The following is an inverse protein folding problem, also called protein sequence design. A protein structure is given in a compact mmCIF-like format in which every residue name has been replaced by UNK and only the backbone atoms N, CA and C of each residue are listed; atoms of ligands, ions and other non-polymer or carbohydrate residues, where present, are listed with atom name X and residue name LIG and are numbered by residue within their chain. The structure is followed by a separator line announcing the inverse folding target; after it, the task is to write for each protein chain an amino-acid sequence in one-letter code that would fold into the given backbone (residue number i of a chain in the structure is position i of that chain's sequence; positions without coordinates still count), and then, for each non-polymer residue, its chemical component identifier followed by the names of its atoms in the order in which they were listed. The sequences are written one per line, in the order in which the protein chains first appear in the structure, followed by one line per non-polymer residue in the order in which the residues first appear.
data_IF_511877803171
#
_entry.id   IF_511877803171
#
_cell.length_a   1.000
_cell.length_b   1.000
_cell.length_c   1.000
_cell.angle_alpha   90.00
_cell.angle_beta   90.00
_cell.angle_gamma   90.00
#
_symmetry.space_group_name_H-M   'P 1'
#
loop_
_entity.id
_entity.type
_entity.pdbx_description
1 polymer ?
#
# COMPACT_ATOMS: atom_id res chain seq x y z
N UNK A 1 -5.28 19.12 5.99
CA UNK A 1 -6.37 18.21 5.22
C UNK A 1 -6.62 19.04 3.90
N UNK A 2 -7.36 19.07 2.70
CA UNK A 2 -7.86 19.56 1.93
C UNK A 2 -8.53 18.37 1.26
N UNK A 3 -10.00 18.93 0.90
CA UNK A 3 -10.94 18.21 0.03
C UNK A 3 -10.31 18.75 -1.53
N UNK A 4 -9.80 17.95 -2.69
CA UNK A 4 -9.54 18.18 -3.85
C UNK A 4 -10.59 18.02 -4.63
N UNK A 5 -11.29 16.91 -4.35
CA UNK A 5 -12.64 17.23 -5.73
C UNK A 5 -13.77 16.38 -4.22
N UNK A 6 -14.62 16.29 -4.47
CA UNK A 6 -15.58 15.24 -3.61
C UNK A 6 -15.34 13.95 -3.62
N UNK A 7 -14.93 13.58 -2.04
CA UNK A 7 -14.48 12.20 -2.04
C UNK A 7 -13.34 12.02 -2.34
N UNK A 8 -12.07 12.68 -2.69
CA UNK A 8 -10.54 13.10 -2.31
C UNK A 8 -9.97 13.61 -1.98
N UNK A 9 -9.17 13.23 -0.85
CA UNK A 9 -8.85 14.01 0.41
C UNK A 9 -7.33 14.26 0.51
N UNK A 10 -6.59 15.15 0.48
CA UNK A 10 -4.90 15.35 0.42
C UNK A 10 -4.87 15.77 1.82
N UNK A 11 -3.82 14.72 2.38
CA UNK A 11 -3.36 15.47 3.60
C UNK A 11 -2.17 14.84 4.04
N UNK A 12 -1.68 15.27 5.35
CA UNK A 12 -0.39 14.84 5.79
C UNK A 12 -0.37 13.38 6.88
N UNK A 13 0.59 13.06 7.35
CA UNK A 13 0.78 12.23 8.45
C UNK A 13 -0.49 12.55 9.66
N UNK A 14 -0.47 13.64 10.27
CA UNK A 14 -0.94 14.04 11.20
C UNK A 14 -2.52 14.15 10.45
N UNK A 15 -3.17 14.36 9.48
CA UNK A 15 -4.04 14.02 8.85
C UNK A 15 -4.78 12.77 8.92
N UNK A 16 -4.16 11.75 8.05
CA UNK A 16 -4.08 10.30 8.62
C UNK A 16 -4.35 10.19 10.11
N UNK A 17 -3.55 10.63 11.11
CA UNK A 17 -3.58 9.88 12.63
C UNK A 17 -4.85 10.70 13.18
N UNK A 18 -5.09 11.51 12.52
CA UNK A 18 -6.60 12.40 13.21
C UNK A 18 -7.97 11.47 12.40
N UNK A 19 -7.84 11.20 11.05
CA UNK A 19 -9.05 10.08 10.94
C UNK A 19 -8.79 9.10 11.17
N UNK A 20 -7.39 7.90 11.96
CA UNK A 20 -7.25 6.52 12.62
C UNK A 20 -7.89 6.78 13.78
N UNK A 21 -7.52 8.15 14.47
CA UNK A 21 -7.68 7.74 16.20
C UNK A 21 -9.28 8.26 16.09
N UNK A 22 -10.10 8.44 15.06
CA UNK A 22 -11.27 8.37 15.42
C UNK A 22 -11.92 10.14 15.80
N UNK A 23 -11.09 11.39 15.53
CA UNK A 23 -12.06 12.18 16.24
C UNK A 23 -12.73 13.02 15.12
N UNK A 24 -14.12 13.01 16.49
CA UNK A 24 -15.07 12.43 16.05
C UNK A 24 -15.91 13.64 14.70
N UNK A 25 -15.74 14.69 15.17
CA UNK A 25 -16.33 15.81 13.94
C UNK A 25 -14.77 15.38 12.64
N UNK A 26 -14.25 14.61 12.55
CA UNK A 26 -13.48 14.66 11.29
C UNK A 26 -13.30 13.59 10.45
N UNK A 27 -14.47 12.56 11.49
CA UNK A 27 -14.92 11.19 10.99
C UNK A 27 -16.36 11.63 10.67
N UNK A 28 -17.07 12.18 11.31
CA UNK A 28 -18.50 12.86 10.72
C UNK A 28 -18.48 13.47 9.70
N UNK A 29 -17.63 14.09 9.52
CA UNK A 29 -17.29 15.35 8.70
C UNK A 29 -17.15 15.01 6.93
N UNK A 30 -15.98 14.01 7.10
CA UNK A 30 -15.57 12.92 5.51
C UNK A 30 -15.76 11.76 5.54
N UNK A 31 -16.33 11.13 6.26
CA UNK A 31 -16.39 9.60 6.00
C UNK A 31 -15.41 9.15 5.46
N UNK A 32 -14.14 8.66 5.48
CA UNK A 32 -13.03 8.72 4.90
C UNK A 32 -13.19 6.88 4.97
N UNK A 33 -13.08 5.94 3.77
CA UNK A 33 -13.48 5.07 3.78
C UNK A 33 -12.11 4.34 3.46
N UNK A 34 -11.28 4.97 2.60
CA UNK A 34 -10.02 4.70 2.23
C UNK A 34 -8.88 5.00 2.59
N UNK A 35 -7.98 4.41 2.54
CA UNK A 35 -6.24 5.41 2.88
C UNK A 35 -5.31 5.18 2.24
N UNK A 36 -4.97 5.52 1.27
CA UNK A 36 -3.33 5.53 0.65
C UNK A 36 -2.12 6.41 1.41
N UNK A 37 -1.18 5.78 1.46
CA UNK A 37 -0.21 5.84 2.49
C UNK A 37 0.78 5.79 1.24
N UNK A 38 1.78 7.60 1.14
CA UNK A 38 2.84 7.58 0.57
C UNK A 38 4.45 7.78 1.70
N UNK A 39 3.76 7.29 2.86
CA UNK A 39 5.38 7.28 4.04
C UNK A 39 6.34 6.07 3.80
N UNK A 40 7.50 6.60 3.52
CA UNK A 40 8.27 5.31 3.93
C UNK A 40 8.01 4.26 5.14
N UNK A 41 8.50 3.59 5.05
CA UNK A 41 7.90 2.78 6.44
C UNK A 41 9.03 2.79 7.22
N UNK A 42 9.19 3.64 8.13
CA UNK A 42 10.56 3.55 8.94
C UNK A 42 10.44 2.29 9.77
N UNK A 43 11.51 2.09 9.76
CA UNK A 43 12.25 0.84 11.13
C UNK A 43 11.18 1.39 12.35
N UNK A 44 10.73 2.22 12.85
CA UNK A 44 9.60 2.35 13.77
C UNK A 44 8.89 1.53 13.85
N UNK A 45 8.92 0.72 14.83
CA UNK A 45 7.41 -0.77 15.30
C UNK A 45 6.25 0.40 15.14
N UNK A 46 6.22 1.66 15.47
CA UNK A 46 4.98 2.58 15.76
C UNK A 46 4.20 2.26 14.51
N UNK A 47 4.55 2.76 13.28
CA UNK A 47 3.64 2.85 12.52
C UNK A 47 3.11 1.34 12.16
N UNK A 48 3.95 0.25 11.74
CA UNK A 48 3.44 -1.02 11.52
C UNK A 48 2.17 -1.51 12.80
N UNK A 49 2.71 -1.13 13.90
CA UNK A 49 1.42 -1.32 15.26
C UNK A 49 0.63 -0.68 15.12
N UNK A 50 0.60 0.75 14.68
CA UNK A 50 -0.41 1.62 14.67
C UNK A 50 -1.10 1.23 13.48
N UNK A 51 -0.70 0.99 12.21
CA UNK A 51 -1.60 0.29 10.94
C UNK A 51 -1.87 -1.16 11.48
N UNK A 52 -1.09 -1.61 12.07
CA UNK A 52 -2.20 -2.87 12.63
C UNK A 52 -3.47 -3.03 13.88
N UNK A 53 -3.48 -2.03 14.65
CA UNK A 53 -3.85 -1.62 15.57
C UNK A 53 -5.29 -0.71 15.31
N UNK A 54 -5.88 -0.64 14.66
CA UNK A 54 -6.87 -0.24 14.14
C UNK A 54 -7.89 -1.26 13.48
N UNK A 55 -8.67 -1.58 14.28
CA UNK A 55 -9.78 -2.13 14.29
C UNK A 55 -10.79 -1.66 13.55
N UNK A 56 -11.09 -1.65 12.00
CA UNK A 56 -12.26 -0.79 11.34
C UNK A 56 -13.53 -2.38 11.56
N UNK A 57 -14.59 -1.51 11.63
CA UNK A 57 -16.18 -2.27 12.07
C UNK A 57 -16.59 -3.34 10.45
N UNK A 58 -15.61 -3.13 9.64
CA UNK A 58 -16.14 -4.28 8.54
C UNK A 58 -16.04 -5.59 8.40
N UNK A 59 -15.36 -5.99 9.30
CA UNK A 59 -15.82 -7.76 9.83
C UNK A 59 -16.65 -7.78 10.57
N UNK A 60 -17.49 -7.16 10.70
CA UNK A 60 -18.73 -7.26 11.42
C UNK A 60 -20.12 -7.62 10.06
N UNK A 61 -19.98 -6.56 9.00
CA UNK A 61 -20.99 -6.68 8.27
C UNK A 61 -20.55 -7.86 7.15
N UNK A 62 -19.37 -8.42 6.94
CA UNK A 62 -19.20 -9.63 5.52
C UNK A 62 -18.73 -11.04 6.64
N UNK A 63 -19.20 -10.68 7.94
CA UNK A 63 -19.11 -12.09 8.59
C UNK A 63 -20.87 -12.24 8.78
N UNK A 64 -21.39 -11.66 8.51
CA UNK A 64 -23.16 -11.61 8.96
C UNK A 64 -23.96 -12.31 8.03
N UNK A 65 -23.41 -11.96 6.53
CA UNK A 65 -23.50 -12.67 5.33
C UNK A 65 -23.32 -14.53 4.99
N UNK A 66 -21.88 -14.38 5.92
CA UNK A 66 -21.65 -15.96 5.20
C UNK A 66 -22.13 -16.86 6.35
N UNK A 67 -22.48 -16.76 7.33
CA UNK A 67 -23.39 -17.93 8.49
C UNK A 67 -24.89 -18.42 7.85
N UNK A 68 -25.64 -17.63 7.13
CA UNK A 68 -26.53 -18.33 6.66
C UNK A 68 -26.13 -19.38 5.19
N UNK A 69 -25.13 -19.71 5.02
CA UNK A 69 -25.14 -20.37 3.94
C UNK A 69 -24.25 -21.82 4.36
N UNK A 70 -24.26 -21.40 5.50
CA UNK A 70 -23.13 -22.59 5.68
C UNK A 70 -24.17 -23.58 7.20
N UNK A 71 -24.98 -23.37 7.84
CA UNK A 71 -26.16 -23.73 8.05
C UNK A 71 -26.57 -25.06 7.61
N UNK A 72 -27.10 -24.16 6.44
CA UNK A 72 -27.93 -25.70 5.45
C UNK A 72 -27.63 -26.63 5.39
N UNK A 73 -25.97 -26.60 5.41
CA UNK A 73 -25.20 -27.78 4.96
C UNK A 73 -24.30 -29.06 5.80
N UNK A 74 -24.89 -28.55 7.10
CA UNK A 74 -24.18 -29.33 8.70
C UNK A 74 -25.29 -30.23 9.01
N UNK A 75 -26.73 -30.36 8.21
CA UNK A 75 -27.90 -31.07 8.79
C UNK A 75 -27.87 -32.29 8.51
N UNK A 76 -26.73 -33.31 7.24
CA UNK A 76 -26.25 -34.01 6.50
C UNK A 76 -25.37 -34.59 6.27
N UNK A 77 -24.87 -34.60 7.48
CA UNK A 77 -23.83 -35.87 7.55
C UNK A 77 -24.03 -36.79 8.85
N UNK A 78 -23.53 -37.90 8.65
CA UNK A 78 -24.08 -39.00 9.31
C UNK A 78 -23.37 -38.89 10.36
N UNK A 79 -23.70 -39.93 11.86
CA UNK A 79 -22.16 -39.58 12.85
C UNK A 79 -20.95 -40.59 13.09
N UNK A 80 -21.26 -41.71 12.28
CA UNK A 80 -20.11 -42.67 11.97
C UNK A 80 -18.79 -41.98 11.17
N UNK A 81 -19.45 -41.28 9.86
CA UNK A 81 -17.96 -40.80 9.58
C UNK A 81 -17.53 -39.49 9.96
N UNK A 82 -17.89 -38.63 10.81
CA UNK A 82 -17.43 -38.30 12.18
C UNK A 82 -16.24 -38.80 12.82
N UNK A 83 -16.54 -39.66 13.47
CA UNK A 83 -15.45 -41.02 14.20
C UNK A 83 -14.48 -41.52 13.57
N UNK A 84 -14.63 -41.82 12.03
CA UNK A 84 -13.48 -42.70 11.66
C UNK A 84 -12.26 -41.08 10.95
N UNK A 85 -12.74 -40.16 10.85
CA UNK A 85 -12.16 -38.99 10.05
C UNK A 85 -11.18 -38.60 11.53
N UNK A 86 -11.75 -38.79 12.76
CA UNK A 86 -10.43 -38.07 14.28
C UNK A 86 -9.47 -39.40 14.17
N UNK A 87 -10.14 -40.72 14.17
CA UNK A 87 -9.15 -41.99 14.23
C UNK A 87 -7.94 -41.49 13.12
N UNK A 88 -7.88 -41.06 11.98
CA UNK A 88 -7.14 -40.98 11.01
C UNK A 88 -5.93 -39.79 11.33
N UNK A 89 -6.74 -38.43 11.89
CA UNK A 89 -5.83 -37.71 12.13
C UNK A 89 -4.85 -37.99 13.32
N UNK A 90 -5.18 -38.70 14.29
CA UNK A 90 -4.29 -39.00 15.53
C UNK A 90 -3.29 -40.16 15.61
N UNK A 91 -3.36 -40.76 13.91
CA UNK A 91 -2.34 -41.66 13.83
C UNK A 91 -1.29 -40.91 13.38
N UNK A 92 -2.09 -39.74 12.22
CA UNK A 92 -1.02 -39.38 11.26
C UNK A 92 0.47 -38.30 12.27
N UNK A 93 -0.52 -37.66 13.56
CA UNK A 93 0.27 -37.00 14.82
C UNK A 93 1.24 -37.85 15.68
N UNK A 94 1.50 -39.51 15.65
CA UNK A 94 2.71 -39.92 16.86
C UNK A 94 3.63 -40.59 16.24
N UNK A 95 3.72 -40.62 14.30
CA UNK A 95 4.60 -40.93 13.60
C UNK A 95 5.66 -40.18 13.00
N UNK A 96 5.38 -39.00 13.87
CA UNK A 96 6.71 -37.22 13.85
C UNK A 96 7.22 -37.29 14.59
N UNK A 97 7.30 -38.05 16.17
CA UNK A 97 7.93 -37.84 17.37
C UNK A 97 9.30 -38.73 17.15
N UNK A 98 10.09 -39.21 16.36
CA UNK A 98 11.34 -39.65 16.32
C UNK A 98 12.69 -39.36 15.37
N UNK A 99 13.13 -38.21 15.79
CA UNK A 99 13.95 -37.97 15.00
C UNK A 99 14.97 -36.52 15.05
N UNK A 100 15.87 -35.85 15.40
CA UNK A 100 16.69 -35.01 15.50
C UNK A 100 16.32 -33.72 16.07
N UNK A 101 17.40 -33.43 17.09
CA UNK A 101 18.31 -32.72 17.00
C UNK A 101 17.78 -30.85 17.44
N UNK A 102 17.73 -30.44 18.45
CA UNK A 102 17.98 -29.33 18.87
C UNK A 102 19.53 -28.73 18.28
N UNK A 103 18.95 -27.86 16.92
CA UNK A 103 19.90 -26.81 16.43
C UNK A 103 19.43 -25.29 16.93
N UNK A 104 19.56 -24.58 17.69
CA UNK A 104 19.42 -23.26 17.92
C UNK A 104 19.56 -22.54 17.25
N UNK A 105 19.31 -22.53 15.27
CA UNK A 105 19.47 -21.76 14.68
C UNK A 105 18.60 -20.34 14.99
N UNK A 106 19.09 -18.73 15.12
CA UNK A 106 19.03 -17.73 15.27
C UNK A 106 18.51 -17.61 14.44
N UNK A 107 16.79 -17.39 14.04
CA UNK A 107 15.72 -17.27 12.89
C UNK A 107 15.95 -15.60 12.83
N UNK A 108 16.50 -15.17 11.72
CA UNK A 108 16.62 -14.11 10.64
C UNK A 108 14.81 -13.79 11.20
N UNK A 109 14.53 -12.67 11.56
CA UNK A 109 12.98 -12.30 11.60
C UNK A 109 12.51 -11.82 9.97
N UNK A 110 12.13 -13.22 9.35
CA UNK A 110 11.81 -12.63 7.96
C UNK A 110 10.27 -11.66 8.71
N UNK A 111 10.71 -10.25 8.07
CA UNK A 111 9.28 -9.29 8.04
C UNK A 111 8.26 -9.90 7.41
N UNK A 112 7.26 -10.40 8.45
CA UNK A 112 6.39 -11.42 7.54
C UNK A 112 4.81 -9.93 7.21
N UNK A 113 5.29 -9.81 5.72
CA UNK A 113 4.85 -8.79 4.88
C UNK A 113 2.51 -8.97 5.18
N UNK A 114 2.37 -7.80 5.94
CA UNK A 114 1.55 -7.63 6.47
C UNK A 114 0.66 -7.16 5.04
N UNK A 115 -0.45 -8.24 4.79
CA UNK A 115 -1.89 -8.06 3.84
C UNK A 115 -2.62 -6.67 4.15
N UNK A 116 -2.22 -5.71 4.00
CA UNK A 116 -3.54 -4.49 4.61
C UNK A 116 -4.87 -5.01 4.08
N UNK A 117 -5.78 -4.60 4.86
CA UNK A 117 -7.50 -4.69 4.08
C UNK A 117 -7.31 -3.96 3.04
N UNK A 118 -8.42 -4.52 1.95
CA UNK A 118 -8.42 -3.91 0.75
C UNK A 118 -8.67 -2.36 0.49
N UNK A 119 -8.81 -1.58 2.02
CA UNK A 119 -9.11 -0.07 1.74
C UNK A 119 -8.00 0.72 2.28
N UNK A 120 -7.20 -0.16 2.61
CA UNK A 120 -5.96 0.39 2.90
C UNK A 120 -4.68 0.02 1.54
N UNK A 121 -4.06 0.65 1.23
CA UNK A 121 -2.87 1.04 0.50
C UNK A 121 -1.60 1.36 0.80
N UNK A 122 -0.11 0.78 0.69
CA UNK A 122 0.87 1.56 1.51
C UNK A 122 2.08 1.42 0.30
N UNK A 123 2.73 2.47 -0.43
CA UNK A 123 3.35 2.22 -1.47
C UNK A 123 4.70 3.12 -0.61
N UNK A 124 5.73 2.32 -0.50
CA UNK A 124 6.89 2.83 -0.20
C UNK A 124 7.74 3.76 -0.89
N UNK A 125 7.58 5.05 -0.63
CA UNK A 125 8.50 5.68 -1.53
C UNK A 125 9.45 6.95 -0.66
N UNK A 126 10.71 7.49 -1.06
CA UNK A 126 10.88 8.45 -0.34
C UNK A 126 10.78 9.70 -1.34
N UNK A 127 10.72 10.86 -0.52
CA UNK A 127 10.65 11.95 -1.11
C UNK A 127 11.94 12.64 -1.74
N UNK A 128 12.55 11.67 -2.28
CA UNK A 128 13.64 12.64 -3.60
C UNK A 128 13.50 12.07 -4.70
N UNK A 129 14.38 13.23 -5.84
CA UNK A 129 13.87 13.13 -7.00
C UNK A 129 14.31 12.18 -7.57
N UNK A 130 14.92 11.11 -7.22
CA UNK A 130 15.62 9.75 -7.48
C UNK A 130 14.75 8.71 -7.72
N UNK A 131 13.34 8.91 -6.71
CA UNK A 131 12.46 7.71 -6.08
C UNK A 131 11.66 7.59 -7.43
N UNK A 132 11.12 6.41 -7.78
CA UNK A 132 9.97 5.68 -8.28
C UNK A 132 8.64 5.94 -8.23
N UNK A 133 7.86 7.09 -7.98
CA UNK A 133 7.03 6.91 -8.39
C UNK A 133 5.58 7.11 -9.49
N UNK A 134 6.61 7.01 -10.51
CA UNK A 134 6.01 7.07 -11.62
C UNK A 134 5.32 5.10 -12.19
N UNK A 135 6.02 4.32 -11.67
CA UNK A 135 5.69 3.25 -11.62
C UNK A 135 4.40 2.56 -10.95
N UNK A 136 4.06 3.53 -9.87
CA UNK A 136 2.89 3.26 -8.90
C UNK A 136 1.83 4.22 -9.41
N UNK A 137 1.83 4.51 -10.49
CA UNK A 137 0.74 5.69 -10.57
C UNK A 137 -0.40 5.60 -11.16
N UNK A 138 -0.35 3.86 -12.15
CA UNK A 138 -1.63 3.29 -12.89
C UNK A 138 -2.78 2.58 -11.08
N UNK A 139 -1.64 1.49 -10.55
CA UNK A 139 -1.97 1.39 -8.94
C UNK A 139 -2.83 2.52 -7.99
N UNK A 140 -1.67 3.01 -8.12
CA UNK A 140 -2.36 4.36 -7.24
C UNK A 140 -4.27 5.07 -7.76
N UNK A 141 -3.72 5.04 -9.04
CA UNK A 141 -5.15 6.60 -9.30
C UNK A 141 -6.65 5.02 -9.73
N UNK A 142 -6.30 3.85 -9.52
CA UNK A 142 -7.29 2.90 -9.94
C UNK A 142 -7.76 2.40 -8.37
N UNK A 143 -6.42 2.94 -7.59
CA UNK A 143 -6.97 2.32 -6.00
C UNK A 143 -8.28 3.98 -5.47
N UNK A 144 -7.66 4.89 -5.96
CA UNK A 144 -8.56 6.32 -5.54
C UNK A 144 -9.86 6.08 -6.17
N UNK A 145 -9.53 5.99 -7.71
CA UNK A 145 -10.97 5.52 -8.21
C UNK A 145 -11.91 4.85 -7.51
N UNK A 146 -11.73 3.43 -7.53
CA UNK A 146 -12.31 2.59 -6.52
C UNK A 146 -13.12 2.74 -5.48
N UNK A 147 -12.02 3.23 -4.53
CA UNK A 147 -12.18 3.89 -3.36
C UNK A 147 -12.92 5.25 -3.02
N UNK A 148 -13.11 6.28 -4.51
CA UNK A 148 -13.95 7.02 -3.98
C UNK A 148 -15.45 6.60 -4.86
N UNK A 149 -15.60 5.70 -5.50
CA UNK A 149 -16.45 4.46 -5.76
C UNK A 149 -18.01 4.46 -4.73
N UNK A 150 -17.16 4.07 -3.60
CA UNK A 150 -17.56 3.72 -2.53
C UNK A 150 -17.42 4.67 -1.17
N UNK A 151 -16.65 5.78 -1.57
CA UNK A 151 -16.92 6.90 -0.35
C UNK A 151 -15.81 7.52 -0.54
N UNK A 152 -14.91 8.15 0.86
CA UNK A 152 -14.09 9.10 0.26
C UNK A 152 -12.74 8.14 0.70
N UNK A 153 -11.62 8.92 -0.14
CA UNK A 153 -10.32 8.52 -0.40
C UNK A 153 -9.69 9.12 0.36
N UNK A 154 -8.95 9.33 1.47
CA UNK A 154 -7.72 9.74 1.69
C UNK A 154 -6.21 9.38 1.53
N UNK A 155 -5.80 10.27 0.28
CA UNK A 155 -4.26 10.37 -0.21
C UNK A 155 -3.06 11.02 0.56
N UNK A 156 -2.08 10.58 1.13
CA UNK A 156 -1.52 11.03 1.90
C UNK A 156 -0.23 10.89 2.22
N UNK A 157 0.88 11.40 2.84
CA UNK A 157 2.14 11.40 2.79
C UNK A 157 3.19 12.10 4.14
N UNK A 158 4.35 12.30 4.62
CA UNK A 158 4.86 13.23 5.93
C UNK A 158 3.76 14.38 5.92
N UNK A 159 4.56 15.40 4.50
CA UNK A 159 3.69 16.81 5.02
C UNK A 159 2.50 16.94 4.04
N UNK A 160 2.37 16.40 3.33
CA UNK A 160 0.78 16.46 2.29
C UNK A 160 1.59 17.44 1.41
N UNK A 161 2.85 17.52 0.94
CA UNK A 161 3.43 18.94 0.07
C UNK A 161 4.10 18.29 -1.18
N UNK A 162 4.45 16.90 -1.17
CA UNK A 162 5.03 16.62 -2.37
C UNK A 162 4.71 15.00 -2.97
N UNK A 163 5.06 14.05 -2.37
CA UNK A 163 4.63 12.40 -2.59
C UNK A 163 2.87 11.88 -3.15
N UNK A 164 2.06 12.60 -1.99
CA UNK A 164 0.60 12.69 -1.84
C UNK A 164 0.44 13.85 -3.11
N UNK A 165 1.06 15.27 -3.26
CA UNK A 165 0.20 15.75 -4.42
C UNK A 165 0.69 15.13 -5.73
N UNK A 166 1.82 14.71 -5.65
CA UNK A 166 1.82 13.94 -7.24
C UNK A 166 1.31 12.83 -7.62
N UNK A 167 0.58 11.89 -6.66
CA UNK A 167 -0.32 11.03 -6.85
C UNK A 167 -1.38 11.61 -7.10
N UNK A 168 -2.30 12.22 -6.39
CA UNK A 168 -3.18 13.25 -6.87
C UNK A 168 -3.08 13.89 -7.98
N UNK A 169 -2.15 14.59 -8.18
CA UNK A 169 -2.11 14.87 -9.67
C UNK A 169 -2.18 13.99 -10.92
N UNK A 170 -1.73 13.07 -10.34
CA UNK A 170 -1.27 11.75 -11.52
C UNK A 170 -3.08 11.19 -12.14
N UNK A 171 -4.01 11.50 -10.89
CA UNK A 171 -4.95 10.80 -10.85
C UNK A 171 -5.60 11.73 -11.24
N UNK A 172 -5.90 13.61 -11.52
CA UNK A 172 -6.78 14.03 -12.03
C UNK A 172 -6.37 14.22 -12.98
N UNK A 173 -5.21 14.04 -13.86
CA UNK A 173 -4.72 14.08 -15.14
C UNK A 173 -5.24 12.98 -15.90
N UNK A 174 -5.15 11.56 -15.31
CA UNK A 174 -5.84 10.62 -15.75
C UNK A 174 -7.10 10.40 -16.11
N UNK A 175 -7.88 11.46 -14.68
CA UNK A 175 -9.42 10.89 -15.51
C UNK A 175 -10.44 12.21 -15.81
N UNK A 176 -9.49 13.38 -15.28
CA UNK A 176 -10.39 14.95 -16.11
C UNK A 176 -9.69 15.18 -17.44
N UNK A 177 -8.38 14.34 -17.83
CA UNK A 177 -7.62 14.52 -19.26
C UNK A 177 -7.39 16.01 -19.44
N UNK A 178 -7.30 16.81 -18.36
CA UNK A 178 -6.04 18.02 -18.38
C UNK A 178 -5.12 17.97 -18.00
N UNK A 179 -4.32 18.89 -18.67
CA UNK A 179 -3.03 19.00 -18.63
C UNK A 179 -2.25 19.51 -17.45
N UNK A 180 -0.90 19.28 -16.72
CA UNK A 180 -0.40 19.05 -15.59
C UNK A 180 0.00 20.64 -15.43
N UNK A 181 0.34 21.71 -16.47
CA UNK A 181 0.35 23.16 -15.68
C UNK A 181 -1.27 23.26 -15.18
N UNK A 182 -2.40 23.28 -15.78
CA UNK A 182 -3.02 23.43 -15.29
C UNK A 182 -3.92 22.58 -13.82
N UNK A 183 -3.87 21.86 -13.90
CA UNK A 183 -4.08 20.98 -12.80
C UNK A 183 -3.18 21.47 -10.87
N UNK A 184 -1.73 21.89 -11.55
CA UNK A 184 -0.98 21.83 -10.90
C UNK A 184 -1.02 23.24 -10.39
N UNK A 185 -1.73 24.52 -11.30
CA UNK A 185 -2.06 25.83 -10.87
C UNK A 185 -3.62 25.99 -9.60
N UNK A 186 -4.58 25.26 -10.40
CA UNK A 186 -5.91 24.99 -9.52
C UNK A 186 -5.11 24.87 -8.34
N UNK A 187 -4.74 23.52 -7.91
CA UNK A 187 -4.24 22.73 -6.39
C UNK A 187 -3.11 23.98 -5.80
N UNK A 188 -2.55 24.39 -6.55
CA UNK A 188 -0.88 25.34 -6.11
C UNK A 188 -2.50 26.23 -5.39
N UNK A 189 -3.32 27.35 -5.84
CA UNK A 189 -4.15 28.22 -5.27
C UNK A 189 -4.56 27.99 -4.08
N UNK A 190 -5.19 26.62 -4.11
CA UNK A 190 -5.61 25.91 -2.67
C UNK A 190 -4.92 26.06 -1.66
N UNK A 191 -3.81 25.22 -1.98
CA UNK A 191 -3.08 25.14 -1.27
C UNK A 191 -1.22 25.37 -1.62
N UNK A 192 -1.02 26.78 -1.08
CA UNK A 192 0.19 27.19 -1.43
C UNK A 192 1.53 26.37 -1.39
N UNK A 193 0.95 25.53 -0.10
CA UNK A 193 2.43 25.15 0.14
C UNK A 193 2.78 23.54 -0.42
N UNK A 194 1.92 23.66 -1.70
CA UNK A 194 2.24 22.14 -2.38
C UNK A 194 3.73 22.63 -2.95
N UNK A 195 4.47 21.37 -3.03
CA UNK A 195 5.48 21.47 -3.70
C UNK A 195 6.49 19.90 -4.06
N UNK A 196 5.90 19.21 -5.22
CA UNK A 196 6.65 18.42 -5.55
C UNK A 196 7.67 17.83 -5.74
N UNK A 197 8.50 17.54 -5.75
CA UNK A 197 10.08 17.46 -5.76
C UNK A 197 10.46 17.36 -6.97
N UNK A 198 11.49 17.42 -7.75
CA UNK A 198 11.78 18.08 -9.32
C UNK A 198 11.60 16.71 -10.03
N UNK A 199 11.92 15.46 -9.85
CA UNK A 199 12.15 14.32 -10.18
C UNK A 199 10.60 13.57 -10.33
N UNK A 200 9.93 14.06 -9.08
CA UNK A 200 8.52 13.78 -9.24
C UNK A 200 7.66 14.88 -10.28
N UNK A 201 7.90 16.14 -10.64
CA UNK A 201 7.61 16.71 -11.76
C UNK A 201 7.68 16.02 -12.89
N UNK A 202 9.29 15.58 -13.10
CA UNK A 202 9.49 14.96 -14.61
C UNK A 202 8.88 13.82 -14.60
N UNK A 203 8.31 13.16 -13.66
CA UNK A 203 7.67 12.18 -13.76
C UNK A 203 5.98 12.21 -14.28
N UNK A 204 5.37 13.39 -13.21
CA UNK A 204 4.29 14.08 -13.90
C UNK A 204 4.15 14.63 -15.71
N UNK A 205 5.27 14.70 -15.99
CA UNK A 205 5.32 15.12 -17.13
C UNK A 205 5.85 14.07 -18.58
N UNK A 206 6.40 12.71 -17.94
CA UNK A 206 6.52 11.38 -18.62
C UNK A 206 4.82 11.18 -18.70
N UNK A 207 4.03 11.03 -17.65
CA UNK A 207 2.87 10.87 -17.62
C UNK A 207 1.77 11.18 -18.12
N UNK A 208 1.93 12.42 -18.45
CA UNK A 208 1.34 13.16 -19.60
C UNK A 208 1.83 12.99 -20.36
N UNK A 209 3.35 12.81 -21.22
CA UNK A 209 3.32 12.30 -22.34
C UNK A 209 2.60 10.95 -22.64
N UNK A 210 2.59 10.20 -22.00
CA UNK A 210 2.28 8.85 -22.42
C UNK A 210 0.57 8.77 -22.30
N UNK A 211 -0.11 9.67 -22.39
CA UNK A 211 -1.48 9.64 -22.02
C UNK A 211 -2.33 9.50 -21.00
N UNK A 212 -1.38 9.50 -20.04
CA UNK A 212 -1.66 8.90 -18.72
C UNK A 212 -1.86 7.61 -18.43
N UNK A 213 -1.46 6.15 -19.13
CA UNK A 213 -1.14 5.30 -19.22
C UNK A 213 0.51 4.45 -19.12
N UNK A 214 0.60 3.42 -18.79
CA UNK A 214 1.90 2.87 -18.62
C UNK A 214 1.73 2.12 -19.92
N UNK A 215 2.37 2.20 -20.98
CA UNK A 215 2.69 1.25 -22.10
C UNK A 215 4.24 0.75 -22.05
N UNK A 216 4.45 -0.33 -22.19
CA UNK A 216 6.11 -1.17 -22.01
C UNK A 216 6.53 -0.41 -23.63
N UNK A 217 5.36 -0.68 -24.78
CA UNK A 217 6.31 -0.01 -25.87
C UNK A 217 6.83 1.60 -25.63
N UNK A 218 6.58 2.16 -24.73
CA UNK A 218 7.02 3.67 -24.80
C UNK A 218 8.47 3.69 -24.80
N UNK A 219 9.12 4.26 -25.65
CA UNK A 219 10.55 4.20 -25.94
C UNK A 219 11.02 5.62 -24.48
N UNK A 220 10.17 6.51 -24.30
CA UNK A 220 10.59 7.11 -23.12
C UNK A 220 10.48 6.38 -21.57
N UNK A 221 9.26 6.20 -21.18
CA UNK A 221 9.28 4.78 -20.12
C UNK A 221 10.13 3.82 -20.18
N UNK A 222 10.61 3.41 -20.90
CA UNK A 222 11.51 2.24 -21.12
C UNK A 222 12.86 2.79 -20.83
N UNK A 223 13.34 4.05 -21.48
CA UNK A 223 14.48 4.72 -21.20
C UNK A 223 14.66 5.22 -18.91
N UNK A 224 13.22 5.46 -18.98
CA UNK A 224 13.10 5.89 -17.81
C UNK A 224 13.09 4.48 -16.50
N UNK A 225 12.68 3.51 -16.71
CA UNK A 225 12.49 2.08 -15.98
C UNK A 225 13.81 1.69 -16.11
N UNK A 226 14.39 1.70 -17.13
CA UNK A 226 15.93 1.53 -17.22
C UNK A 226 17.22 2.00 -16.45
N UNK A 227 16.87 3.35 -16.59
CA UNK A 227 17.77 4.31 -15.59
C UNK A 227 17.57 3.89 -13.97
N UNK A 228 15.93 3.85 -13.83
CA UNK A 228 15.50 3.12 -12.28
C UNK A 228 16.61 1.99 -11.91
N UNK A 229 16.65 1.02 -12.72
CA UNK A 229 16.67 -0.31 -12.32
C UNK A 229 18.57 0.10 -12.60
N UNK A 230 19.31 1.06 -13.25
CA UNK A 230 20.33 1.07 -12.85
C UNK A 230 20.86 1.63 -12.16
N UNK A 231 20.03 2.38 -11.07
CA UNK A 231 20.17 3.60 -10.03
C UNK A 231 20.23 2.26 -8.79
N UNK A 232 19.02 1.49 -9.13
CA UNK A 232 19.03 0.26 -7.76
C UNK A 232 20.31 -0.37 -7.54
N UNK A 233 20.42 -0.93 -8.85
CA UNK A 233 22.14 -1.69 -9.24
C UNK A 233 23.10 -1.00 -8.10
N UNK A 234 23.33 0.29 -8.75
CA UNK A 234 24.16 1.55 -8.29
C UNK A 234 24.34 1.66 -6.80
N UNK A 235 23.35 1.61 -5.60
CA UNK A 235 22.69 1.49 -4.19
C UNK A 235 23.43 0.42 -4.01
N UNK A 236 23.55 -0.71 -4.27
CA UNK A 236 23.88 -1.97 -3.62
C UNK A 236 25.35 -2.05 -3.31
N UNK A 237 25.56 -2.50 -2.16
CA UNK A 237 27.40 -2.43 -1.67
C UNK A 237 27.80 -3.62 -2.93
N UNK A 238 29.22 -3.02 -2.51
CA UNK A 238 29.83 -3.72 -4.23
C UNK A 238 30.10 -5.15 -2.73
N UNK A 239 29.83 -6.43 -3.42
CA UNK A 239 30.54 -7.67 -2.84
C UNK A 239 32.01 -8.34 -2.67
N UNK A 240 32.83 -7.13 -3.20
CA UNK A 240 34.17 -6.88 -3.12
C UNK A 240 35.09 -6.75 -2.02
N UNK A 241 34.44 -6.41 -0.72
CA UNK A 241 34.44 -6.73 0.29
C UNK A 241 34.13 -7.82 1.63
N UNK A 242 33.65 -8.78 0.74
CA UNK A 242 33.38 -9.83 1.57
C UNK A 242 35.22 -10.28 1.95
N UNK A 243 36.08 -10.32 2.59
CA UNK A 243 37.27 -10.93 3.35
C UNK A 243 36.53 -12.53 3.39
N UNK A 244 36.75 -13.21 2.26
CA UNK A 244 36.73 -14.85 2.63
C UNK A 244 37.77 -14.96 3.54
N UNK A 245 37.33 -15.36 5.00
CA UNK A 245 38.61 -16.08 5.28
C UNK A 245 38.98 -17.54 4.86
N UNK A 246 40.28 -17.53 4.13
CA UNK A 246 40.75 -18.40 3.67
C UNK A 246 40.69 -19.44 5.07
N UNK A 247 40.47 -20.37 5.44
CA UNK A 247 40.61 -21.54 6.53
C UNK A 247 41.80 -22.58 6.36
N UNK A 248 43.52 -21.82 6.70
CA UNK A 248 44.27 -22.21 6.56
C UNK A 248 44.09 -23.98 7.14
#
# INVERSE_FOLDING_TARGET
MLEVRPGLLLGSMGDALAVFTRVPSLVARYHVTHVLSLCNHPQNGLITSWLLRIRTRVEESDSELKDVDEEEKISKKNPLQKRQKRRRKKMVSEATRSGRGRQRGRRKKGQRQVELPKWRKFIEVADMPKSDLLHHFEECCHFIRDGRERGTVLVHCEHGVSRSVTVVLAYLMWTERRSLRILYQELKERKPEIRPNSGFMDQLRLWEDMGCRVKDDNKKYRAYRLQCKAREIEGIPSLTNCHIPIVR
#
